data_IF_495165721425
#
_entry.id   IF_495165721425
#
_cell.length_a   1.000
_cell.length_b   1.000
_cell.length_c   1.000
_cell.angle_alpha   90.00
_cell.angle_beta   90.00
_cell.angle_gamma   90.00
#
_symmetry.space_group_name_H-M   'P 1'
#
loop_
_entity.id
_entity.type
_entity.pdbx_description
1 polymer ?
#
# COMPACT_ATOMS: atom_id res chain seq x y z
N UNK A 1 16.82 -4.81 13.68
CA UNK A 1 15.93 -5.67 13.01
C UNK A 1 15.02 -5.84 12.11
N UNK A 2 14.68 -4.34 11.21
CA UNK A 2 13.63 -3.98 10.42
C UNK A 2 14.31 -4.36 8.81
N UNK A 3 16.01 -3.96 9.18
CA UNK A 3 16.41 -3.66 7.45
C UNK A 3 16.27 -5.01 6.46
N UNK A 4 16.75 -6.04 7.36
CA UNK A 4 16.62 -7.59 7.04
C UNK A 4 15.17 -7.81 5.92
N UNK A 5 13.99 -7.47 6.72
CA UNK A 5 12.70 -7.33 5.83
C UNK A 5 12.34 -6.71 4.98
N UNK A 6 12.97 -5.46 4.77
CA UNK A 6 12.96 -4.36 3.77
C UNK A 6 13.51 -4.42 2.76
N UNK A 7 15.12 -4.91 2.59
CA UNK A 7 16.22 -5.81 1.68
C UNK A 7 15.02 -6.62 0.97
N UNK A 8 14.65 -7.93 1.31
CA UNK A 8 14.30 -8.94 1.05
C UNK A 8 12.89 -8.49 -0.02
N UNK A 9 12.30 -7.14 0.51
CA UNK A 9 10.95 -6.28 0.27
C UNK A 9 11.44 -6.34 -1.44
N UNK A 10 12.38 -5.37 -1.21
CA UNK A 10 12.88 -4.88 -2.34
C UNK A 10 13.89 -5.47 -3.60
N UNK A 11 13.82 -6.70 -3.09
CA UNK A 11 14.37 -7.92 -4.06
C UNK A 11 13.24 -8.54 -4.31
N UNK A 12 12.15 -8.68 -3.82
CA UNK A 12 11.16 -9.33 -4.37
C UNK A 12 10.44 -8.18 -5.60
N UNK A 13 10.12 -7.23 -5.26
CA UNK A 13 9.55 -6.43 -5.90
C UNK A 13 10.12 -6.30 -7.46
N UNK A 14 12.01 -6.14 -7.30
CA UNK A 14 12.67 -6.10 -8.30
C UNK A 14 12.50 -6.94 -9.10
N UNK A 15 12.37 -8.12 -8.40
CA UNK A 15 12.13 -9.83 -9.60
C UNK A 15 10.66 -9.79 -9.85
N UNK A 16 9.86 -9.54 -9.25
CA UNK A 16 8.11 -9.37 -9.69
C UNK A 16 7.92 -8.20 -11.09
N UNK A 17 8.79 -7.25 -11.03
CA UNK A 17 8.47 -6.14 -12.00
C UNK A 17 9.77 -6.91 -13.43
N UNK A 18 10.90 -7.73 -13.11
CA UNK A 18 11.63 -8.72 -14.02
C UNK A 18 10.48 -9.70 -14.86
N UNK A 19 10.42 -10.50 -13.87
CA UNK A 19 9.05 -11.42 -14.86
C UNK A 19 8.16 -10.72 -15.69
N UNK A 20 7.53 -9.51 -14.95
CA UNK A 20 6.22 -9.01 -15.67
C UNK A 20 7.11 -8.59 -17.04
N UNK A 21 8.25 -7.94 -17.54
CA UNK A 21 8.71 -7.22 -18.84
C UNK A 21 9.30 -8.11 -19.71
N UNK A 22 9.45 -7.68 -20.67
CA UNK A 22 10.15 -8.35 -21.75
C UNK A 22 11.46 -8.25 -21.64
N UNK A 23 12.14 -9.66 -22.09
CA UNK A 23 13.50 -9.65 -21.81
C UNK A 23 14.81 -8.02 -22.11
N UNK A 24 13.85 -7.39 -23.32
CA UNK A 24 14.88 -6.12 -23.91
C UNK A 24 14.16 -5.02 -23.31
N UNK A 25 13.05 -4.71 -21.73
CA UNK A 25 12.77 -3.83 -21.00
C UNK A 25 13.14 -3.94 -20.07
N UNK A 26 14.21 -2.57 -19.65
CA UNK A 26 14.58 -2.40 -17.86
C UNK A 26 13.14 -2.41 -17.43
N UNK A 27 12.96 -2.77 -15.94
CA UNK A 27 12.01 -2.36 -15.03
C UNK A 27 11.88 -1.16 -14.92
N UNK A 28 13.13 -0.50 -14.79
CA UNK A 28 13.48 1.14 -14.73
C UNK A 28 12.62 2.13 -15.67
N UNK A 29 12.47 1.70 -16.89
CA UNK A 29 11.69 2.20 -17.73
C UNK A 29 10.32 2.13 -17.79
N UNK A 30 9.63 1.30 -16.85
CA UNK A 30 8.62 1.52 -16.42
C UNK A 30 7.98 2.03 -14.99
N UNK A 31 8.65 2.13 -13.96
CA UNK A 31 8.72 2.81 -12.71
C UNK A 31 10.10 3.37 -12.07
N UNK A 32 10.08 4.18 -11.67
CA UNK A 32 11.06 5.49 -11.41
C UNK A 32 11.92 4.72 -10.31
N UNK A 33 12.89 4.91 -9.91
CA UNK A 33 13.75 3.88 -8.88
C UNK A 33 13.02 5.24 -7.41
N UNK A 34 12.93 6.49 -7.46
CA UNK A 34 12.28 6.77 -6.15
C UNK A 34 10.96 6.12 -6.53
N UNK A 35 10.33 6.33 -6.97
CA UNK A 35 8.66 5.48 -6.57
C UNK A 35 9.07 4.33 -6.50
N UNK A 36 9.63 2.98 -6.41
CA UNK A 36 10.02 1.89 -6.22
C UNK A 36 10.10 1.98 -5.17
N UNK A 37 11.14 2.54 -4.38
CA UNK A 37 11.50 2.99 -3.07
C UNK A 37 10.04 3.36 -2.17
N UNK A 38 9.57 4.37 -2.72
CA UNK A 38 8.46 5.03 -2.05
C UNK A 38 7.22 3.49 -1.93
N UNK A 39 7.19 2.36 -2.58
CA UNK A 39 6.27 1.53 -2.73
C UNK A 39 6.97 0.74 -1.45
N UNK A 40 7.74 0.37 -1.87
CA UNK A 40 8.94 -0.85 -1.18
C UNK A 40 8.57 -0.05 0.79
N UNK A 41 8.88 1.01 0.83
CA UNK A 41 8.78 1.42 2.23
C UNK A 41 7.19 1.65 3.04
N UNK A 42 6.25 1.60 2.01
CA UNK A 42 5.08 1.71 2.05
C UNK A 42 4.28 0.73 2.72
N UNK A 43 4.36 -0.28 1.82
CA UNK A 43 3.96 -1.64 1.55
C UNK A 43 4.40 -2.59 2.34
N UNK A 44 3.48 -3.47 3.37
CA UNK A 44 4.39 -4.10 4.72
C UNK A 44 4.23 -5.89 3.78
N UNK A 45 3.64 -6.02 2.85
CA UNK A 45 2.64 -7.53 2.28
C UNK A 45 3.16 -7.87 0.98
N UNK A 46 3.44 -8.93 0.41
CA UNK A 46 3.68 -8.98 -0.86
C UNK A 46 2.46 -9.52 -1.73
N UNK A 47 1.17 -9.09 -0.87
CA UNK A 47 -0.23 -9.05 -1.39
C UNK A 47 -0.73 -7.37 -1.78
N UNK A 48 -0.08 -6.93 -0.60
CA UNK A 48 -0.35 -5.47 -1.11
C UNK A 48 0.89 -4.66 -2.03
N UNK A 49 2.37 -5.42 -2.02
CA UNK A 49 3.12 -5.43 -3.12
C UNK A 49 2.11 -5.39 -4.88
N UNK A 50 1.92 -6.24 -5.09
CA UNK A 50 1.01 -6.77 -6.18
C UNK A 50 0.09 -6.01 -6.57
N UNK A 51 -0.71 -5.44 -5.65
CA UNK A 51 -2.56 -4.74 -5.76
C UNK A 51 -2.04 -3.11 -5.78
N UNK A 52 -1.18 -2.52 -5.35
CA UNK A 52 -0.41 -1.42 -5.34
C UNK A 52 0.54 -0.98 -6.70
N UNK A 53 0.80 -2.40 -7.09
CA UNK A 53 2.36 -1.75 -8.15
C UNK A 53 0.76 -1.88 -9.13
N UNK A 54 -0.15 -2.70 -9.30
CA UNK A 54 -1.49 -2.71 -10.52
C UNK A 54 -2.08 -1.55 -10.57
N UNK A 55 -2.10 -0.94 -9.69
CA UNK A 55 -3.02 0.31 -8.75
C UNK A 55 -2.04 1.21 -9.73
N UNK A 56 -0.46 1.93 -9.32
CA UNK A 56 -0.19 2.74 -10.09
C UNK A 56 -0.05 2.28 -11.33
N UNK A 57 0.24 1.51 -11.66
CA UNK A 57 -0.12 1.53 -13.49
C UNK A 57 -1.10 1.59 -14.21
N UNK A 58 -1.92 1.08 -13.50
CA UNK A 58 -3.33 1.93 -13.94
C UNK A 58 -3.64 3.35 -13.85
N UNK A 59 -3.16 4.06 -12.44
CA UNK A 59 -3.14 5.49 -12.84
C UNK A 59 -2.29 6.01 -13.52
N UNK A 60 -1.16 5.78 -13.89
CA UNK A 60 -0.23 6.12 -14.62
C UNK A 60 -0.34 6.09 -16.34
N UNK A 61 -1.29 5.00 -16.52
CA UNK A 61 -2.21 5.35 -17.74
C UNK A 61 -3.40 6.20 -17.97
N UNK A 62 -4.12 6.07 -16.75
CA UNK A 62 -5.30 7.04 -16.81
C UNK A 62 -4.82 8.72 -16.78
N UNK A 63 -3.55 9.13 -16.34
CA UNK A 63 -3.07 10.17 -16.41
C UNK A 63 -2.11 10.46 -17.70
N UNK A 64 -1.87 9.09 -18.45
CA UNK A 64 -0.92 9.33 -19.67
C UNK A 64 0.46 9.41 -19.39
N UNK A 65 0.46 9.10 -17.99
CA UNK A 65 2.35 8.52 -18.07
C UNK A 65 2.44 7.43 -17.91
N UNK A 66 3.77 7.20 -19.16
CA UNK A 66 4.79 6.32 -19.71
C UNK A 66 5.30 5.59 -18.76
N UNK A 67 5.57 6.09 -17.49
CA UNK A 67 6.63 5.73 -16.61
C UNK A 67 5.84 5.77 -14.99
N UNK A 68 5.62 4.98 -14.24
CA UNK A 68 5.37 5.66 -12.72
C UNK A 68 6.42 6.31 -12.34
N UNK A 69 5.98 7.46 -11.79
CA UNK A 69 6.87 8.35 -11.06
C UNK A 69 6.21 8.42 -9.20
N UNK A 70 6.89 9.06 -8.80
CA UNK A 70 6.69 8.96 -7.35
C UNK A 70 5.17 9.79 -7.13
N UNK A 71 4.80 10.94 -7.81
CA UNK A 71 3.79 11.75 -8.01
C UNK A 71 2.49 10.50 -7.67
N UNK A 72 2.63 9.54 -8.89
CA UNK A 72 1.31 8.95 -9.21
C UNK A 72 1.23 7.84 -7.70
N UNK A 73 2.84 7.36 -7.82
CA UNK A 73 2.21 6.51 -6.07
C UNK A 73 1.91 7.20 -5.36
N UNK A 74 2.12 8.56 -4.88
CA UNK A 74 1.78 8.93 -3.99
C UNK A 74 -0.20 9.22 -4.24
N UNK A 75 -0.26 9.67 -5.18
CA UNK A 75 -2.04 9.80 -5.20
C UNK A 75 -2.26 8.31 -5.60
N UNK A 76 -1.89 6.94 -5.47
CA UNK A 76 -2.48 6.20 -5.25
C UNK A 76 -2.76 5.57 -4.00
N UNK A 77 -1.65 5.96 -2.99
CA UNK A 77 -1.41 5.89 -1.73
C UNK A 77 -2.74 6.59 -1.10
N UNK A 78 -2.96 7.56 -1.50
CA UNK A 78 -3.91 8.77 -0.99
C UNK A 78 -5.01 8.30 -1.29
N UNK A 79 -6.01 7.47 -2.64
CA UNK A 79 -6.80 7.35 -2.65
C UNK A 79 -6.84 5.79 -2.49
N UNK A 80 -5.75 4.78 -2.12
CA UNK A 80 -6.11 3.81 -1.68
C UNK A 80 -6.56 4.12 -0.07
N UNK A 81 -5.81 4.99 0.54
CA UNK A 81 -6.40 5.38 2.14
C UNK A 81 -7.42 5.78 1.94
N UNK A 82 -7.75 7.04 1.70
CA UNK A 82 -9.52 7.27 1.15
C UNK A 82 -10.34 6.42 0.84
N UNK A 83 -10.37 5.23 -0.23
CA UNK A 83 -10.94 4.36 -0.35
C UNK A 83 -10.91 2.83 0.90
N UNK A 84 -10.14 3.06 1.88
CA UNK A 84 -10.04 2.25 2.90
C UNK A 84 -11.24 1.77 3.47
N UNK A 85 -11.50 3.37 3.98
CA UNK A 85 -12.83 3.21 4.83
C UNK A 85 -13.96 2.21 4.47
N UNK A 86 -14.59 3.04 3.15
CA UNK A 86 -15.47 2.78 2.65
C UNK A 86 -15.41 1.03 2.34
N UNK A 87 -13.98 0.30 2.11
CA UNK A 87 -13.84 -0.63 1.57
C UNK A 87 -13.97 -1.65 2.73
N UNK A 88 -13.58 -1.37 3.96
CA UNK A 88 -13.56 -1.80 5.78
C UNK A 88 -15.00 -2.03 6.05
N UNK A 89 -16.12 -0.76 5.77
CA UNK A 89 -17.18 -0.79 6.13
C UNK A 89 -18.26 -1.75 5.27
N UNK A 90 -17.65 -2.34 3.94
CA UNK A 90 -18.86 -3.21 2.98
C UNK A 90 -17.97 -4.78 3.67
N UNK A 91 -17.03 -4.92 3.64
CA UNK A 91 -16.33 -6.11 4.75
C UNK A 91 -17.44 -6.36 6.14
N UNK A 92 -18.15 -5.80 6.42
CA UNK A 92 -18.73 -5.42 8.30
C UNK A 92 -17.52 -4.85 9.20
N UNK A 93 -16.29 -4.25 8.56
CA UNK A 93 -15.60 -3.82 9.57
C UNK A 93 -16.26 -1.94 9.83
N UNK A 94 -16.97 -1.68 10.46
CA UNK A 94 -17.26 -0.65 10.86
C UNK A 94 -16.60 0.00 12.29
N UNK A 95 -16.41 1.67 12.08
CA UNK A 95 -15.71 1.89 13.22
C UNK A 95 -15.96 1.16 14.41
N UNK A 96 -17.10 1.20 14.59
CA UNK A 96 -16.80 0.52 16.24
C UNK A 96 -16.57 -1.26 16.22
N UNK A 97 -16.65 -2.11 15.48
CA UNK A 97 -15.62 -3.46 15.30
C UNK A 97 -14.52 -3.12 14.91
N UNK A 98 -13.99 -1.47 14.32
CA UNK A 98 -12.41 -1.93 14.27
C UNK A 98 -12.05 -1.30 15.57
N UNK A 99 -12.77 -0.17 16.31
CA UNK A 99 -12.64 0.11 18.05
C UNK A 99 -11.74 -0.72 18.70
N UNK A 100 -13.46 -1.77 18.72
CA UNK A 100 -13.10 -2.92 19.52
C UNK A 100 -11.63 -4.10 19.10
N UNK A 101 -12.04 -4.21 17.55
CA UNK A 101 -10.61 -5.48 17.32
C UNK A 101 -9.21 -4.32 17.35
N UNK A 102 -9.12 -3.14 17.70
CA UNK A 102 -7.19 -2.85 17.17
C UNK A 102 -7.24 -2.64 18.81
N UNK A 103 -8.74 -2.32 19.67
CA UNK A 103 -8.50 -1.65 21.22
C UNK A 103 -8.18 -0.37 20.99
N UNK A 104 -8.45 0.50 20.28
CA UNK A 104 -8.59 2.18 20.01
C UNK A 104 -9.88 2.91 20.27
N UNK A 105 -9.80 4.28 20.33
CA UNK A 105 -10.94 4.59 20.41
C UNK A 105 -11.10 4.93 18.93
N UNK A 106 -12.72 5.23 18.91
CA UNK A 106 -13.26 5.60 17.56
C UNK A 106 -12.67 7.15 16.76
N UNK A 107 -12.19 7.58 17.75
CA UNK A 107 -11.85 9.17 16.91
C UNK A 107 -10.34 8.50 16.20
N UNK A 108 -9.65 7.57 17.19
CA UNK A 108 -8.45 7.29 15.96
C UNK A 108 -8.46 6.29 15.22
N UNK A 109 -9.51 5.15 14.84
CA UNK A 109 -10.07 4.94 13.87
C UNK A 109 -10.28 5.44 12.64
N UNK A 110 -11.16 6.66 12.79
CA UNK A 110 -11.66 7.98 12.10
C UNK A 110 -10.52 8.45 11.57
N UNK A 111 -9.36 8.65 12.41
CA UNK A 111 -7.83 9.62 12.53
C UNK A 111 -7.09 8.83 10.84
N UNK A 112 -7.42 7.01 11.45
CA UNK A 112 -6.65 5.95 10.85
C UNK A 112 -6.90 5.83 9.62
N UNK A 113 -8.62 6.23 9.36
CA UNK A 113 -9.73 5.93 8.16
C UNK A 113 -8.93 7.01 6.98
N UNK A 114 -8.65 8.46 7.72
CA UNK A 114 -9.18 9.52 7.07
C UNK A 114 -7.50 9.81 6.85
N UNK A 115 -6.35 8.83 7.22
CA UNK A 115 -4.72 8.87 6.94
C UNK A 115 -4.13 10.62 8.13
N UNK A 116 -4.81 10.71 8.81
CA UNK A 116 -4.08 11.76 9.88
C UNK A 116 -3.55 11.05 10.75
N UNK A 117 -3.45 9.75 11.06
CA UNK A 117 -2.70 9.38 11.90
C UNK A 117 -1.23 9.49 11.52
N UNK A 118 -0.52 10.03 12.58
CA UNK A 118 1.51 10.21 12.92
C UNK A 118 1.80 8.31 12.19
N UNK A 119 3.03 8.60 11.02
CA UNK A 119 3.19 7.82 10.84
C UNK A 119 3.95 6.33 11.19
N UNK A 120 4.04 6.56 12.29
CA UNK A 120 4.16 5.15 13.68
C UNK A 120 3.21 5.17 13.90
N UNK A 121 2.04 5.59 14.47
CA UNK A 121 1.00 4.80 14.57
C UNK A 121 0.15 4.04 13.70
N UNK A 122 0.14 4.63 12.37
CA UNK A 122 -0.37 3.73 11.43
C UNK A 122 0.12 2.43 10.55
N UNK A 123 1.28 2.75 11.33
CA UNK A 123 2.14 1.37 10.89
C UNK A 123 2.02 0.11 12.14
N UNK A 124 1.63 0.21 13.65
CA UNK A 124 1.01 -0.09 14.34
C UNK A 124 -0.30 -0.64 14.77
N UNK A 125 -1.19 0.51 13.73
CA UNK A 125 -2.39 0.28 13.42
C UNK A 125 -2.77 -1.18 12.33
N UNK A 126 -1.89 -0.82 11.47
CA UNK A 126 -1.47 -1.93 10.12
C UNK A 126 -1.51 -2.88 10.47
N UNK A 127 -0.34 -3.51 11.51
CA UNK A 127 0.66 -4.52 11.46
C UNK A 127 -0.98 -5.46 12.72
N UNK A 128 -1.87 -4.42 13.36
CA UNK A 128 -2.83 -5.10 14.37
C UNK A 128 -4.20 -5.33 13.12
N UNK A 129 -3.91 -4.68 12.33
CA UNK A 129 -5.36 -5.68 11.25
C UNK A 129 -4.65 -6.59 10.24
N UNK A 130 -3.28 -6.35 9.91
CA UNK A 130 -2.53 -7.47 9.55
C UNK A 130 -2.97 -8.81 10.37
N UNK A 131 -2.00 -8.53 11.95
CA UNK A 131 -2.56 -9.73 12.65
C UNK A 131 -4.43 -10.23 13.31
N UNK A 132 -5.09 -9.59 12.89
CA UNK A 132 -6.65 -9.76 12.99
C UNK A 132 -7.44 -10.77 11.73
N UNK A 133 -6.51 -10.38 11.18
CA UNK A 133 -6.68 -11.33 9.45
C UNK A 133 -7.38 -10.69 8.56
N UNK A 134 -7.40 -9.60 8.46
CA UNK A 134 -8.25 -8.86 8.05
C UNK A 134 -7.99 -8.85 6.62
N UNK A 135 -8.41 -9.10 5.36
CA UNK A 135 -8.37 -9.19 4.28
C UNK A 135 -8.63 -7.83 3.65
N UNK A 136 -7.31 -7.41 3.53
CA UNK A 136 -7.73 -5.88 2.52
C UNK A 136 -7.78 -6.03 1.24
N UNK A 137 -9.28 -6.23 1.09
CA UNK A 137 -9.35 -6.97 -0.85
C UNK A 137 -10.21 -5.88 -1.18
N UNK A 138 -10.17 -5.72 -2.57
CA UNK A 138 -10.68 -6.66 -3.61
C UNK A 138 -9.24 -6.37 -4.14
#
# INVERSE_FOLDING_TARGET
MLEGIKNCKREYVEWLLKEATQEDVEYLELITEDALDLLVSKLVTPLQVKQYLKQAFEQAFEVGQKVVTVDVVEQVLVESLNNLEPQLMRQGYNLKTLSQLLQVKPGEVQSFLNGQLPKNQTQEFMDKILQAGIPLSS
#
